data_IF_560069552079
#
_entry.id   IF_560069552079
#
_cell.length_a   1.000
_cell.length_b   1.000
_cell.length_c   1.000
_cell.angle_alpha   90.00
_cell.angle_beta   90.00
_cell.angle_gamma   90.00
#
_symmetry.space_group_name_H-M   'P 1'
#
loop_
_entity.id
_entity.type
_entity.pdbx_description
1 polymer ?
#
# COMPACT_ATOMS: atom_id res chain seq x y z
N UNK A 1 -29.47 -30.55 34.09
CA UNK A 1 -30.09 -29.56 33.90
C UNK A 1 -29.30 -29.02 32.70
N UNK A 2 -29.85 -28.46 31.46
CA UNK A 2 -28.73 -27.57 30.52
C UNK A 2 -27.45 -28.03 29.84
N UNK A 3 -27.57 -28.23 28.41
CA UNK A 3 -26.75 -27.94 27.46
C UNK A 3 -26.84 -26.82 26.84
N UNK A 4 -25.83 -26.36 26.47
CA UNK A 4 -25.85 -24.90 25.50
C UNK A 4 -24.88 -24.74 25.54
N UNK A 5 -24.35 -24.92 24.23
CA UNK A 5 -24.46 -24.64 22.88
C UNK A 5 -24.25 -23.05 22.35
N UNK A 6 -23.35 -23.28 21.71
CA UNK A 6 -22.96 -21.72 20.85
C UNK A 6 -22.15 -20.25 21.43
N UNK A 7 -21.20 -19.68 21.06
CA UNK A 7 -21.49 -18.83 19.71
C UNK A 7 -20.15 -18.60 19.40
N UNK A 8 -19.38 -19.01 18.04
CA UNK A 8 -18.96 -18.61 16.84
C UNK A 8 -18.93 -17.03 16.67
N UNK A 9 -18.16 -16.50 17.30
CA UNK A 9 -18.09 -14.69 16.60
C UNK A 9 -17.79 -14.45 14.98
N UNK A 10 -18.85 -15.08 14.62
CA UNK A 10 -18.87 -14.65 12.78
C UNK A 10 -18.63 -13.31 12.72
N UNK A 11 -17.72 -13.15 11.51
CA UNK A 11 -18.05 -12.17 10.52
C UNK A 11 -18.49 -10.61 11.56
N UNK A 12 -17.38 -9.46 11.64
CA UNK A 12 -17.26 -8.37 10.91
C UNK A 12 -17.14 -8.11 9.38
N UNK A 13 -17.67 -8.61 8.74
CA UNK A 13 -17.48 -8.24 7.07
C UNK A 13 -17.65 -6.66 7.01
N UNK A 14 -16.83 -6.12 7.71
CA UNK A 14 -16.53 -4.24 7.41
C UNK A 14 -16.20 -4.33 5.69
N UNK A 15 -17.32 -4.44 4.47
CA UNK A 15 -17.03 -3.88 3.45
C UNK A 15 -16.86 -2.72 3.35
N UNK A 16 -15.51 -2.50 3.57
CA UNK A 16 -14.75 -0.87 2.80
C UNK A 16 -14.16 -1.32 1.72
N UNK A 17 -15.08 -0.69 0.67
CA UNK A 17 -14.46 -0.06 -0.85
C UNK A 17 -12.38 -0.40 -0.65
N UNK A 18 -12.32 -0.95 -1.32
CA UNK A 18 -10.90 -1.09 -1.67
C UNK A 18 -11.02 0.16 -2.74
N UNK A 19 -10.22 1.18 -2.18
CA UNK A 19 -10.64 2.25 -2.94
C UNK A 19 -9.06 2.18 -4.05
N UNK A 20 -9.94 2.56 -4.97
CA UNK A 20 -9.70 2.13 -6.49
C UNK A 20 -8.20 3.37 -6.72
N UNK A 21 -7.15 3.15 -6.13
CA UNK A 21 -5.77 4.11 -6.43
C UNK A 21 -5.09 3.52 -6.62
N UNK A 22 -4.77 2.32 -7.46
CA UNK A 22 -3.85 1.69 -7.77
C UNK A 22 -4.28 2.43 -9.50
N UNK A 23 -3.88 3.64 -9.43
CA UNK A 23 -3.92 4.08 -11.14
C UNK A 23 -2.84 3.69 -11.83
N UNK A 24 -3.29 2.41 -12.82
CA UNK A 24 -2.99 1.90 -13.20
C UNK A 24 -1.72 2.63 -14.02
N UNK A 25 -0.22 2.62 -14.01
CA UNK A 25 0.67 2.96 -14.92
C UNK A 25 1.67 4.09 -13.97
N UNK A 26 1.39 3.70 -12.68
CA UNK A 26 2.41 4.82 -12.17
C UNK A 26 3.10 3.67 -11.27
N UNK A 27 4.67 4.06 -11.83
CA UNK A 27 5.87 3.19 -11.75
C UNK A 27 6.74 3.56 -10.31
N UNK A 28 6.34 5.13 -9.91
CA UNK A 28 7.09 5.73 -8.84
C UNK A 28 5.81 6.54 -8.48
N UNK A 29 6.25 6.57 -6.96
CA UNK A 29 5.53 7.43 -6.02
C UNK A 29 6.38 8.31 -5.43
N UNK A 30 6.02 9.36 -5.64
CA UNK A 30 6.63 10.49 -4.29
C UNK A 30 6.50 10.81 -2.87
N UNK A 31 7.18 10.68 -1.96
CA UNK A 31 7.11 11.81 -0.15
C UNK A 31 7.79 12.44 -0.43
N UNK A 32 7.29 13.66 -0.09
CA UNK A 32 8.41 14.58 0.52
C UNK A 32 7.25 15.86 1.46
N UNK A 33 8.13 16.46 2.15
CA UNK A 33 7.31 17.62 2.80
C UNK A 33 6.37 18.45 2.23
N UNK A 34 6.01 18.38 0.63
CA UNK A 34 5.63 19.72 -0.35
C UNK A 34 4.11 18.14 -1.04
N UNK A 35 5.11 16.70 -0.93
CA UNK A 35 4.54 16.33 -1.55
C UNK A 35 3.75 14.68 -1.48
N UNK A 36 3.30 13.97 -1.61
CA UNK A 36 3.46 12.96 -1.25
C UNK A 36 2.07 11.92 -1.91
N UNK A 37 2.36 11.35 -2.82
CA UNK A 37 1.47 10.32 -3.65
C UNK A 37 0.88 9.21 -3.15
N UNK A 38 1.56 8.66 -2.18
CA UNK A 38 1.61 7.60 -1.52
C UNK A 38 0.87 7.65 -0.17
N UNK A 39 0.31 6.98 0.67
CA UNK A 39 -0.16 6.56 2.32
C UNK A 39 -0.02 5.23 2.59
N UNK A 40 -0.53 5.45 4.03
CA UNK A 40 -0.36 4.10 4.73
C UNK A 40 -1.01 2.95 3.99
N UNK A 41 -1.97 3.11 3.83
CA UNK A 41 -2.73 2.30 2.98
C UNK A 41 -2.44 1.49 1.68
N UNK A 42 -1.42 1.78 1.17
CA UNK A 42 -1.03 1.93 -0.43
C UNK A 42 0.46 0.67 0.34
N UNK A 43 0.28 -0.84 1.23
CA UNK A 43 1.46 -1.33 1.60
C UNK A 43 1.28 -2.79 0.27
N UNK A 44 0.45 -3.11 -0.12
CA UNK A 44 0.51 -3.78 -1.64
C UNK A 44 1.23 -3.43 -2.49
N UNK A 45 1.60 -1.82 -2.37
CA UNK A 45 2.13 -1.40 -3.95
C UNK A 45 3.15 -0.90 -3.76
N UNK A 46 3.35 -0.27 -2.42
CA UNK A 46 4.59 0.48 -1.77
C UNK A 46 5.33 -0.42 -1.02
N UNK A 47 4.99 -1.71 -0.31
CA UNK A 47 5.79 -2.44 0.03
C UNK A 47 5.88 -1.44 1.98
N UNK A 48 5.58 -2.52 2.85
CA UNK A 48 5.71 -1.79 4.05
C UNK A 48 6.21 -0.61 4.51
N UNK A 49 7.63 -0.58 4.14
CA UNK A 49 8.14 0.58 4.05
C UNK A 49 7.80 1.62 3.82
N UNK A 50 7.80 1.73 2.47
CA UNK A 50 7.22 3.20 1.41
C UNK A 50 5.80 3.62 2.07
N UNK A 51 5.01 2.56 2.45
CA UNK A 51 4.07 2.90 2.81
C UNK A 51 4.06 3.77 4.19
N UNK A 52 4.99 3.27 5.38
CA UNK A 52 4.72 3.69 5.93
C UNK A 52 5.53 5.11 6.03
N UNK A 53 6.92 5.22 5.45
CA UNK A 53 7.14 6.61 4.90
C UNK A 53 5.75 7.64 4.44
N UNK A 54 5.59 7.29 3.10
CA UNK A 54 4.64 7.87 3.16
C UNK A 54 3.60 8.57 4.29
N UNK A 55 3.39 7.67 4.73
CA UNK A 55 2.29 8.02 5.97
C UNK A 55 2.70 9.13 7.09
N UNK A 56 4.21 8.54 7.75
CA UNK A 56 5.13 9.59 8.35
C UNK A 56 5.43 11.15 7.84
N UNK A 57 5.28 10.90 6.26
CA UNK A 57 5.51 11.97 5.49
C UNK A 57 3.87 13.19 5.54
N UNK A 58 3.28 12.11 5.39
CA UNK A 58 1.52 13.05 5.38
C UNK A 58 1.07 13.39 6.83
N UNK A 59 1.60 12.84 7.79
CA UNK A 59 1.27 13.66 9.25
C UNK A 59 2.41 14.22 9.18
N UNK A 60 2.94 15.17 8.29
CA UNK A 60 3.77 16.28 8.80
C UNK A 60 5.40 16.21 9.43
N UNK A 61 5.63 15.00 9.51
CA UNK A 61 6.67 14.84 10.41
C UNK A 61 8.16 15.07 9.04
N UNK A 62 9.28 15.60 9.54
CA UNK A 62 9.82 15.61 8.67
C UNK A 62 10.49 14.37 8.25
N UNK A 63 10.53 13.78 6.84
CA UNK A 63 11.04 12.82 6.49
C UNK A 63 11.35 13.35 5.36
N UNK A 64 12.92 13.02 4.96
CA UNK A 64 13.64 13.35 3.85
C UNK A 64 13.09 13.45 2.57
N UNK A 65 13.22 14.04 1.68
CA UNK A 65 12.36 13.96 0.43
C UNK A 65 12.87 12.21 -0.66
N UNK A 66 11.84 11.29 -0.90
CA UNK A 66 12.50 11.06 -1.93
C UNK A 66 10.85 9.71 -2.60
N UNK A 67 11.53 8.78 -3.23
CA UNK A 67 10.23 8.15 -4.08
C UNK A 67 10.25 6.62 -3.77
N UNK A 68 8.99 5.72 -4.08
CA UNK A 68 9.36 4.72 -4.04
C UNK A 68 8.39 3.80 -5.00
N UNK A 69 9.35 2.69 -6.01
CA UNK A 69 9.22 2.32 -7.53
C UNK A 69 8.41 1.00 -6.53
N UNK A 70 6.84 0.75 -7.66
CA UNK A 70 5.98 0.06 -7.05
C UNK A 70 6.51 -1.91 -6.83
N UNK A 71 5.49 -2.32 -5.72
CA UNK A 71 6.27 -3.91 -6.37
C UNK A 71 5.46 -4.06 -7.57
N UNK A 72 4.65 -3.66 -8.43
CA UNK A 72 3.99 -4.12 -10.11
C UNK A 72 6.04 -3.87 -10.50
N UNK A 73 6.17 -2.60 -10.75
CA UNK A 73 7.35 -2.55 -11.32
C UNK A 73 8.31 -3.55 -11.31
N UNK A 74 8.71 -3.87 -10.13
CA UNK A 74 9.51 -5.19 -9.87
C UNK A 74 9.54 -6.90 -10.63
N UNK A 75 7.82 -6.84 -10.31
CA UNK A 75 7.13 -8.01 -10.96
C UNK A 75 7.43 -8.02 -12.42
N UNK A 76 7.62 -6.95 -13.29
CA UNK A 76 7.26 -6.40 -14.47
C UNK A 76 8.48 -6.59 -15.00
N UNK A 77 9.64 -6.22 -14.47
CA UNK A 77 11.07 -5.77 -14.34
C UNK A 77 11.77 -7.94 -13.98
N UNK A 78 11.15 -8.56 -13.53
CA UNK A 78 11.40 -9.86 -13.80
C UNK A 78 11.20 -10.35 -14.67
N UNK A 79 9.52 -10.82 -15.15
CA UNK A 79 9.39 -11.40 -15.81
C UNK A 79 9.26 -10.96 -17.84
N UNK A 80 10.10 -9.23 -17.73
CA UNK A 80 10.67 -9.10 -19.07
C UNK A 80 11.89 -9.68 -18.57
N UNK A 81 12.56 -10.17 -18.24
CA UNK A 81 13.96 -11.17 -18.18
C UNK A 81 15.07 -9.95 -17.41
N UNK A 82 14.34 -8.98 -16.28
CA UNK A 82 15.19 -8.24 -16.21
C UNK A 82 15.82 -6.97 -17.20
N UNK A 83 14.69 -6.49 -17.83
CA UNK A 83 15.05 -5.38 -18.76
C UNK A 83 13.59 -4.42 -18.12
N UNK A 84 14.13 -3.38 -17.95
CA UNK A 84 13.10 -2.00 -17.94
C UNK A 84 12.26 -1.94 -18.99
N UNK A 85 10.37 -2.06 -18.78
CA UNK A 85 9.74 -1.16 -19.36
C UNK A 85 10.50 -0.35 -20.19
N UNK A 86 10.53 0.14 -21.60
CA UNK A 86 10.87 1.60 -22.06
C UNK A 86 9.56 2.28 -22.17
#
# INVERSE_FOLDING_TARGET
>A
MATTLRKKSAGKKSSKKINKAAKSGRMIYFFGAQKCDGDGTMKALLGGKGANLAQMTKIGLPVPCGFTITTQVCIDYYDTGKKFPK
#
